data_IF_693919326131
#
_entry.id   IF_693919326131
#
_cell.length_a   1.000
_cell.length_b   1.000
_cell.length_c   1.000
_cell.angle_alpha   90.00
_cell.angle_beta   90.00
_cell.angle_gamma   90.00
#
_symmetry.space_group_name_H-M   'P 1'
#
loop_
_entity.id
_entity.type
_entity.pdbx_description
1 polymer ?
#
# COMPACT_ATOMS: atom_id res chain seq x y z
N UNK A 1 -37.98 -10.79 -17.16
CA UNK A 1 -40.02 -10.86 -15.95
C UNK A 1 -39.25 -12.53 -16.45
N UNK A 2 -39.71 -12.79 -15.02
CA UNK A 2 -39.13 -14.53 -15.25
C UNK A 2 -40.47 -15.04 -14.82
N UNK A 3 -40.42 -16.31 -15.48
CA UNK A 3 -41.90 -17.24 -15.98
C UNK A 3 -42.01 -17.78 -14.20
N UNK A 4 -43.63 -17.60 -13.67
CA UNK A 4 -43.92 -17.55 -12.12
C UNK A 4 -43.80 -19.05 -11.66
N UNK A 5 -43.77 -19.98 -12.54
CA UNK A 5 -42.53 -20.99 -12.27
C UNK A 5 -41.61 -21.29 -11.87
N UNK A 6 -40.75 -20.47 -12.19
CA UNK A 6 -39.19 -20.22 -12.00
C UNK A 6 -39.03 -19.35 -10.71
N UNK A 7 -39.86 -18.77 -10.37
CA UNK A 7 -39.68 -17.35 -9.27
C UNK A 7 -38.64 -17.89 -8.23
N UNK A 8 -39.07 -19.13 -7.55
CA UNK A 8 -38.38 -19.40 -6.44
C UNK A 8 -36.32 -20.13 -7.12
N UNK A 9 -36.41 -20.61 -8.33
CA UNK A 9 -34.88 -21.18 -8.08
C UNK A 9 -34.25 -19.40 -9.25
N UNK A 10 -35.48 -18.50 -9.42
CA UNK A 10 -34.79 -17.36 -9.93
C UNK A 10 -34.25 -16.66 -8.26
N UNK A 11 -34.51 -16.72 -7.61
CA UNK A 11 -34.78 -16.45 -6.35
C UNK A 11 -33.38 -16.90 -5.36
N UNK A 12 -33.48 -18.37 -5.63
CA UNK A 12 -32.06 -19.10 -5.03
C UNK A 12 -30.88 -18.97 -5.69
N UNK A 13 -31.10 -18.30 -7.37
CA UNK A 13 -29.77 -18.14 -7.70
C UNK A 13 -29.26 -17.01 -7.92
N UNK A 14 -30.04 -15.82 -7.63
CA UNK A 14 -29.86 -14.12 -8.33
C UNK A 14 -30.34 -13.68 -7.17
N UNK A 15 -30.92 -13.54 -5.78
CA UNK A 15 -31.39 -13.00 -4.86
C UNK A 15 -30.98 -13.38 -3.63
N UNK A 16 -31.18 -14.58 -3.48
CA UNK A 16 -31.04 -15.34 -1.78
C UNK A 16 -29.54 -14.78 -1.40
N UNK A 17 -29.79 -14.92 0.08
CA UNK A 17 -28.42 -14.21 0.63
C UNK A 17 -27.56 -15.53 0.56
N UNK A 18 -25.99 -15.71 0.60
CA UNK A 18 -25.22 -16.48 0.55
C UNK A 18 -24.19 -16.18 2.25
N UNK A 19 -23.82 -17.66 2.49
CA UNK A 19 -22.94 -17.81 3.30
C UNK A 19 -21.28 -17.32 3.22
N UNK A 20 -21.05 -16.18 3.90
CA UNK A 20 -19.14 -15.56 3.81
C UNK A 20 -18.50 -17.00 4.51
N UNK A 21 -17.83 -17.83 3.71
CA UNK A 21 -16.91 -19.10 4.15
C UNK A 21 -15.76 -18.52 4.91
N UNK A 22 -15.28 -16.89 5.06
CA UNK A 22 -14.51 -16.61 6.02
C UNK A 22 -14.81 -16.11 7.07
N UNK A 23 -15.69 -15.28 7.18
CA UNK A 23 -16.23 -14.80 8.03
C UNK A 23 -17.41 -15.13 8.69
N UNK A 24 -18.20 -16.34 8.04
CA UNK A 24 -19.93 -17.05 8.48
C UNK A 24 -20.99 -15.91 8.74
N UNK A 25 -20.75 -14.90 8.52
CA UNK A 25 -22.18 -14.01 8.08
C UNK A 25 -22.92 -14.31 6.64
N UNK A 26 -23.86 -14.18 6.72
CA UNK A 26 -25.20 -14.24 5.85
C UNK A 26 -25.42 -12.80 5.36
N UNK A 27 -24.67 -12.72 3.53
CA UNK A 27 -24.94 -11.37 3.06
C UNK A 27 -25.54 -11.44 2.06
N UNK A 28 -26.39 -9.96 1.57
CA UNK A 28 -26.88 -10.69 0.39
C UNK A 28 -26.13 -10.71 -0.84
N UNK A 29 -26.95 -11.33 -1.95
CA UNK A 29 -26.08 -11.20 -2.57
C UNK A 29 -26.32 -9.96 -3.83
N UNK A 30 -26.78 -9.10 -3.40
CA UNK A 30 -26.36 -7.57 -4.05
C UNK A 30 -25.19 -7.02 -3.88
N UNK A 31 -24.60 -7.19 -2.32
CA UNK A 31 -23.36 -6.69 -1.73
C UNK A 31 -21.81 -7.65 -1.78
N UNK A 32 -22.40 -9.45 -1.66
CA UNK A 32 -21.50 -10.28 -2.24
C UNK A 32 -20.14 -9.95 -2.64
N UNK A 33 -20.01 -9.11 -3.72
CA UNK A 33 -18.51 -8.97 -4.15
C UNK A 33 -18.03 -7.93 -3.27
N UNK A 34 -19.26 -6.65 -3.22
CA UNK A 34 -18.30 -5.40 -2.07
C UNK A 34 -17.80 -6.49 -0.90
N UNK A 35 -18.87 -7.42 -0.19
CA UNK A 35 -18.43 -7.87 0.72
C UNK A 35 -16.92 -8.52 1.02
N UNK A 36 -16.42 -9.55 0.03
CA UNK A 36 -15.56 -9.84 -0.51
C UNK A 36 -14.57 -9.34 -0.53
N UNK A 37 -14.53 -8.02 -1.31
CA UNK A 37 -13.13 -7.17 -1.47
C UNK A 37 -13.21 -6.08 0.09
N UNK A 38 -13.83 -5.47 0.73
CA UNK A 38 -13.70 -4.54 1.21
C UNK A 38 -14.32 -4.46 2.42
N UNK A 39 -15.53 -5.50 2.62
CA UNK A 39 -16.21 -5.44 3.99
C UNK A 39 -16.12 -6.61 5.18
N UNK A 40 -15.70 -7.48 4.45
CA UNK A 40 -15.43 -8.64 4.84
C UNK A 40 -14.05 -8.82 5.87
N UNK A 41 -14.33 -8.87 7.60
CA UNK A 41 -13.34 -8.50 8.32
C UNK A 41 -12.32 -9.99 8.28
N UNK A 42 -12.66 -10.88 7.70
CA UNK A 42 -11.87 -11.67 7.59
C UNK A 42 -11.07 -11.86 6.54
N UNK A 43 -11.19 -10.66 5.73
CA UNK A 43 -10.71 -10.52 4.17
C UNK A 43 -8.95 -10.81 4.40
N UNK A 44 -8.14 -10.91 3.21
CA UNK A 44 -6.78 -11.40 3.88
C UNK A 44 -6.27 -9.77 2.98
N UNK A 45 -5.53 -9.27 3.83
CA UNK A 45 -4.75 -7.57 3.30
C UNK A 45 -3.78 -7.97 3.71
N UNK A 46 -2.49 -7.34 2.73
CA UNK A 46 -1.22 -7.40 3.01
C UNK A 46 -0.50 -5.80 4.36
N UNK A 47 -0.10 -5.43 5.07
CA UNK A 47 0.20 -4.31 5.79
C UNK A 47 1.33 -3.87 4.88
N UNK A 48 0.62 -2.07 4.61
CA UNK A 48 1.72 -1.38 3.96
C UNK A 48 2.56 -0.57 4.15
N UNK A 49 3.05 -1.34 5.13
CA UNK A 49 4.76 -0.85 6.41
C UNK A 49 5.51 -2.35 5.55
N UNK A 50 4.99 -3.32 5.81
CA UNK A 50 6.16 -5.07 5.63
C UNK A 50 5.41 -6.14 4.81
N UNK A 51 4.47 -5.46 4.33
CA UNK A 51 3.71 -6.57 3.08
C UNK A 51 3.61 -8.01 3.61
N UNK A 52 3.28 -8.06 5.19
CA UNK A 52 2.99 -9.62 5.58
C UNK A 52 1.32 -9.23 5.27
N UNK A 53 0.55 -10.08 5.21
CA UNK A 53 -0.85 -10.30 4.81
C UNK A 53 -1.48 -11.08 6.10
N UNK A 54 -2.41 -10.60 6.13
CA UNK A 54 -2.95 -10.59 8.16
C UNK A 54 -5.21 -10.31 7.90
N UNK A 55 -5.50 -11.19 8.63
CA UNK A 55 -6.66 -10.88 8.04
C UNK A 55 -7.55 -9.25 8.80
N UNK A 56 -8.26 -8.61 7.71
CA UNK A 56 -8.13 -7.37 8.31
C UNK A 56 -9.07 -6.83 9.73
N UNK A 57 -9.22 -7.31 10.02
CA UNK A 57 -9.50 -7.26 11.55
C UNK A 57 -8.62 -7.03 12.54
N UNK A 58 -7.45 -7.90 11.92
CA UNK A 58 -6.37 -7.49 12.38
C UNK A 58 -5.24 -6.73 12.28
N UNK A 59 -5.30 -5.81 10.82
CA UNK A 59 -4.75 -5.06 10.20
C UNK A 59 -4.37 -3.62 10.95
N UNK A 60 -5.15 -3.40 11.59
CA UNK A 60 -5.34 -1.65 12.61
C UNK A 60 -4.25 -1.93 13.80
N UNK A 61 -4.65 -2.97 14.21
CA UNK A 61 -3.61 -2.89 15.70
C UNK A 61 -2.11 -3.11 15.08
N UNK A 62 -1.93 -4.10 14.09
CA UNK A 62 -0.56 -4.63 13.92
C UNK A 62 0.11 -3.24 12.68
N UNK A 63 -0.39 -2.60 12.26
CA UNK A 63 -0.18 -1.07 11.57
C UNK A 63 0.69 -0.06 12.23
N UNK A 64 -0.40 -0.11 13.45
CA UNK A 64 0.20 0.49 14.35
C UNK A 64 1.34 0.06 15.31
N UNK A 65 1.46 -0.88 15.51
CA UNK A 65 3.30 -1.42 15.99
C UNK A 65 3.87 -1.17 14.67
N UNK A 66 3.72 -1.79 13.81
CA UNK A 66 4.61 -1.80 12.51
C UNK A 66 5.49 -0.29 11.73
N UNK A 67 4.02 0.40 11.69
CA UNK A 67 4.36 1.65 11.30
C UNK A 67 5.10 2.57 11.87
N UNK A 68 5.25 2.36 13.61
CA UNK A 68 6.29 2.93 14.46
C UNK A 68 7.79 2.15 14.56
N UNK A 69 7.73 1.18 13.70
CA UNK A 69 9.21 0.93 13.25
C UNK A 69 9.99 1.59 12.83
N UNK A 70 10.95 1.78 12.93
CA UNK A 70 12.25 3.03 12.15
C UNK A 70 13.54 2.72 11.08
N UNK A 71 13.09 3.02 10.04
CA UNK A 71 14.54 2.52 8.88
C UNK A 71 15.85 4.07 8.97
N UNK A 72 16.82 3.35 8.93
CA UNK A 72 17.92 3.99 8.41
C UNK A 72 18.22 5.02 7.42
N UNK A 73 18.13 6.14 7.31
CA UNK A 73 18.22 6.72 5.56
C UNK A 73 19.45 6.94 5.61
N UNK A 74 20.15 6.68 4.33
CA UNK A 74 21.44 6.50 4.09
C UNK A 74 22.02 8.06 3.66
N UNK A 75 21.18 9.03 3.26
CA UNK A 75 21.00 10.48 3.11
C UNK A 75 21.58 10.93 4.26
N UNK A 76 20.49 10.99 5.00
CA UNK A 76 20.55 12.17 6.22
C UNK A 76 21.24 11.49 7.52
N UNK A 77 21.40 10.37 7.21
CA UNK A 77 22.10 9.37 8.74
C UNK A 77 21.28 9.51 10.11
N UNK A 78 20.05 9.70 10.16
CA UNK A 78 19.15 9.43 10.19
C UNK A 78 17.67 8.64 11.01
N UNK A 79 17.50 7.84 11.62
CA UNK A 79 16.30 6.89 11.66
C UNK A 79 14.85 7.46 11.92
N UNK A 80 14.00 6.83 10.76
CA UNK A 80 12.96 7.52 10.40
C UNK A 80 11.69 6.61 10.48
N UNK A 81 10.82 6.76 10.90
CA UNK A 81 9.43 5.48 11.11
C UNK A 81 8.92 5.63 9.79
N UNK A 82 8.48 4.18 9.42
CA UNK A 82 8.02 3.48 8.26
C UNK A 82 6.84 4.36 7.70
N UNK A 83 5.98 4.88 8.91
CA UNK A 83 4.81 5.92 8.37
C UNK A 83 5.37 7.06 8.01
N UNK A 84 6.56 7.73 8.34
CA UNK A 84 6.65 8.92 7.82
C UNK A 84 7.65 8.96 6.80
N UNK A 85 8.43 7.99 6.36
CA UNK A 85 9.27 7.08 5.39
C UNK A 85 9.16 7.86 4.18
N UNK A 86 7.59 8.07 3.25
CA UNK A 86 7.59 8.67 2.03
C UNK A 86 8.07 10.57 1.90
N UNK A 87 7.07 11.29 3.04
CA UNK A 87 7.55 12.34 3.85
C UNK A 87 8.88 12.92 3.52
N UNK A 88 9.73 11.77 4.22
CA UNK A 88 11.21 12.33 4.57
C UNK A 88 11.66 12.08 2.95
N UNK A 89 11.41 10.83 2.57
CA UNK A 89 11.96 10.75 1.09
C UNK A 89 12.24 12.19 0.18
N UNK A 90 11.19 12.80 0.17
CA UNK A 90 10.99 14.02 -1.09
C UNK A 90 11.42 15.36 0.08
N UNK A 91 11.68 15.39 0.92
CA UNK A 91 12.29 15.91 1.76
C UNK A 91 13.84 16.15 1.76
N UNK A 92 14.22 14.92 2.24
CA UNK A 92 15.67 14.33 2.28
C UNK A 92 16.36 14.34 1.03
N UNK A 93 15.86 13.86 0.40
CA UNK A 93 16.44 14.35 -1.00
C UNK A 93 16.63 15.63 -1.78
N UNK A 94 15.39 16.68 -1.67
CA UNK A 94 15.63 17.98 -1.89
C UNK A 94 16.73 18.57 -1.30
N UNK A 95 16.82 18.53 0.13
CA UNK A 95 17.91 18.87 0.91
C UNK A 95 19.62 18.44 0.84
N UNK A 96 19.55 17.31 0.27
CA UNK A 96 20.61 16.66 -0.12
C UNK A 96 21.47 17.23 -1.31
N UNK A 97 20.68 17.61 -2.33
CA UNK A 97 21.09 18.00 -3.00
C UNK A 97 21.26 19.95 -3.48
N UNK A 98 20.28 20.35 -2.00
CA UNK A 98 21.43 22.04 -1.77
C UNK A 98 22.23 22.00 -0.80
N UNK A 99 22.54 21.37 0.04
CA UNK A 99 23.81 20.98 1.15
C UNK A 99 25.11 20.38 0.06
N UNK A 100 24.85 19.77 -0.95
CA UNK A 100 26.06 19.50 -2.03
C UNK A 100 27.22 20.92 -2.65
N UNK A 101 26.50 21.88 -2.00
CA UNK A 101 26.53 23.55 -2.73
C UNK A 101 27.31 24.17 -1.99
N UNK A 102 27.27 23.86 -0.06
CA UNK A 102 27.22 24.62 0.96
C UNK A 102 28.78 23.92 1.44
N UNK A 103 29.47 22.86 1.15
CA UNK A 103 29.85 22.44 1.97
C UNK A 103 31.62 23.35 1.95
N UNK A 104 31.30 24.23 2.37
CA UNK A 104 32.57 24.70 3.06
C UNK A 104 32.17 25.26 5.15
N UNK A 105 33.14 24.52 5.43
CA UNK A 105 33.32 24.78 6.85
C UNK A 105 31.90 24.69 7.89
N UNK A 106 32.00 23.51 8.39
CA UNK A 106 31.68 23.65 10.42
C UNK A 106 32.07 21.97 10.73
N UNK A 107 32.92 21.54 10.88
CA UNK A 107 33.51 20.43 11.98
C UNK A 107 33.02 20.58 13.06
N UNK A 108 31.62 20.45 13.89
CA UNK A 108 31.38 20.71 15.37
C UNK A 108 31.75 19.34 15.71
N UNK A 109 33.24 19.26 16.91
CA UNK A 109 33.35 18.55 17.76
C UNK A 109 31.94 17.78 18.71
N UNK A 110 31.61 16.68 18.76
CA UNK A 110 30.55 15.84 19.62
C UNK A 110 31.41 15.45 21.08
N UNK A 111 31.25 16.14 22.18
CA UNK A 111 31.96 15.14 23.34
C UNK A 111 31.44 14.14 23.60
N UNK A 112 32.40 12.89 23.68
CA UNK A 112 32.12 11.33 24.11
C UNK A 112 31.08 11.63 25.07
N UNK A 113 30.19 10.39 24.94
CA UNK A 113 29.15 10.19 26.24
C UNK A 113 29.23 8.95 26.11
N UNK A 114 29.64 7.77 26.66
CA UNK A 114 29.25 6.26 26.80
C UNK A 114 28.84 5.52 25.35
N UNK A 115 29.71 4.74 25.30
CA UNK A 115 29.64 4.00 24.20
C UNK A 115 29.05 2.47 24.44
N UNK A 116 27.61 2.46 24.09
CA UNK A 116 26.91 1.53 23.93
C UNK A 116 26.72 0.80 22.93
N UNK A 117 27.55 -0.54 22.64
CA UNK A 117 27.69 -1.28 21.86
C UNK A 117 26.06 -1.42 20.40
N UNK A 118 26.70 -0.79 19.05
CA UNK A 118 25.17 -0.65 18.34
C UNK A 118 25.12 -2.14 18.44
N UNK A 119 23.16 -2.20 18.63
CA UNK A 119 22.58 -3.53 18.29
C UNK A 119 23.43 -3.97 17.25
N UNK A 120 23.02 -5.16 16.72
CA UNK A 120 23.54 -5.99 15.67
C UNK A 120 22.96 -5.96 14.77
N UNK A 121 22.88 -5.31 13.54
CA UNK A 121 22.83 -4.78 12.45
C UNK A 121 22.16 -5.99 11.77
N UNK A 122 21.22 -6.05 11.84
CA UNK A 122 20.10 -7.07 10.86
C UNK A 122 20.02 -6.60 9.61
N UNK A 123 20.24 -7.42 8.69
CA UNK A 123 20.46 -7.29 7.19
C UNK A 123 19.01 -6.70 6.28
N UNK A 124 19.51 -5.58 5.32
CA UNK A 124 18.28 -4.53 5.47
C UNK A 124 17.38 -5.63 4.67
N UNK A 125 15.98 -5.57 4.83
CA UNK A 125 15.21 -6.10 4.57
C UNK A 125 14.76 -5.60 2.65
N UNK A 126 14.65 -6.63 1.64
CA UNK A 126 14.34 -5.68 0.92
C UNK A 126 13.53 -4.45 0.51
N UNK A 127 14.46 -3.65 0.11
CA UNK A 127 14.00 -2.27 -0.15
C UNK A 127 12.36 -2.18 -0.41
N UNK A 128 11.41 -1.36 -0.06
CA UNK A 128 10.16 -1.20 -0.10
C UNK A 128 9.96 0.06 -0.56
N UNK A 129 10.74 0.59 -1.05
CA UNK A 129 11.20 1.78 -2.10
C UNK A 129 11.16 1.83 -3.89
N UNK A 130 11.49 -0.28 -3.93
CA UNK A 130 11.37 -0.42 -4.70
C UNK A 130 10.13 -0.89 -6.12
N UNK A 131 9.70 -1.76 -4.32
CA UNK A 131 7.86 -2.22 -4.89
C UNK A 131 6.50 -0.91 -5.22
N UNK A 132 7.09 -0.07 -4.39
CA UNK A 132 6.70 1.60 -4.86
C UNK A 132 6.20 1.74 -6.07
N UNK A 133 8.04 2.23 -6.50
CA UNK A 133 8.24 2.79 -7.40
C UNK A 133 8.23 1.83 -8.89
N UNK A 134 7.69 0.11 -8.57
CA UNK A 134 7.50 -0.50 -9.65
C UNK A 134 5.88 -0.26 -10.07
N UNK A 135 4.99 -0.53 -8.81
CA UNK A 135 3.77 0.04 -8.84
C UNK A 135 2.94 1.35 -9.19
N UNK A 136 3.87 2.60 -9.23
CA UNK A 136 3.65 3.68 -9.85
C UNK A 136 4.25 3.97 -11.41
N UNK A 137 5.00 3.39 -11.75
CA UNK A 137 5.40 2.75 -12.88
C UNK A 137 4.07 2.59 -13.76
N UNK A 138 3.87 0.98 -13.22
CA UNK A 138 2.64 0.24 -13.98
C UNK A 138 1.53 0.95 -14.30
N UNK A 139 1.06 2.32 -13.00
CA UNK A 139 0.29 3.03 -12.74
C UNK A 139 0.15 3.59 -14.07
N UNK A 140 1.44 4.39 -14.24
CA UNK A 140 1.48 5.58 -15.26
C UNK A 140 1.56 4.52 -16.75
N UNK A 141 2.10 3.60 -16.88
CA UNK A 141 2.09 3.64 -18.43
C UNK A 141 0.88 2.70 -18.87
N UNK A 142 -0.32 1.65 -17.94
CA UNK A 142 -1.40 1.62 -17.85
C UNK A 142 -2.28 3.00 -18.31
N UNK A 143 -2.35 4.34 -17.25
CA UNK A 143 -2.77 5.09 -17.84
C UNK A 143 -2.52 5.81 -19.27
N UNK A 144 -1.59 6.27 -19.88
CA UNK A 144 -1.17 6.32 -21.08
C UNK A 144 -1.79 5.84 -22.04
N UNK A 145 -1.77 4.17 -21.99
CA UNK A 145 -2.49 3.16 -22.51
C UNK A 145 -3.29 3.14 -22.94
N UNK A 146 -4.66 3.50 -21.67
CA UNK A 146 -6.12 3.57 -22.18
C UNK A 146 -5.87 5.31 -22.69
N UNK A 147 -5.31 6.46 -22.37
CA UNK A 147 -5.67 7.72 -23.05
C UNK A 147 -5.42 7.61 -24.41
N UNK A 148 -4.28 6.80 -24.85
CA UNK A 148 -4.05 6.82 -26.46
C UNK A 148 -4.80 6.11 -26.93
N UNK A 149 -5.70 5.20 -26.51
CA UNK A 149 -6.33 3.88 -26.99
C UNK A 149 -7.34 4.90 -27.57
N UNK A 150 -7.76 5.44 -26.34
CA UNK A 150 -9.66 5.98 -26.25
C UNK A 150 -9.04 6.89 -27.35
N UNK A 151 -8.49 7.90 -27.92
CA UNK A 151 -8.00 9.37 -28.58
C UNK A 151 -8.16 8.39 -29.67
N UNK A 152 -7.48 7.56 -30.53
CA UNK A 152 -7.74 6.22 -31.46
C UNK A 152 -8.75 5.60 -31.83
N UNK A 153 -9.45 5.27 -30.64
CA UNK A 153 -11.02 4.93 -31.16
C UNK A 153 -11.89 5.69 -31.39
N UNK A 154 -12.01 7.29 -30.62
CA UNK A 154 -12.91 8.18 -31.35
C UNK A 154 -12.11 8.76 -32.83
N UNK A 155 -11.08 8.47 -33.25
CA UNK A 155 -10.49 9.35 -34.87
C UNK A 155 -11.03 8.11 -35.44
N UNK A 156 -11.81 6.72 -35.38
CA UNK A 156 -11.99 6.15 -36.34
C UNK A 156 -13.73 6.10 -36.26
N UNK A 157 -14.22 6.76 -35.41
CA UNK A 157 -15.62 6.64 -35.18
C UNK A 157 -16.26 8.21 -35.67
N UNK A 158 -15.37 9.21 -36.57
CA UNK A 158 -15.19 10.56 -37.28
C UNK A 158 -15.12 10.55 -38.55
N UNK A 159 -15.08 9.57 -39.04
CA UNK A 159 -15.20 9.16 -40.93
C UNK A 159 -16.27 8.21 -41.24
#
# INVERSE_FOLDING_TARGET
>A
MVARKLMDEHYNESHAPVNCTLCKEIVTREIWDLHKSEQCPQRIVACEYCEFELPAVELHEHQDVCGNRTEFCQTCKKYVRLREWIGHEIQCHANANANASAQTSSARIIPEREVRPPPPVRPPRPMHGAQHKRLLFTIAVTGIAVMIGSILFQREESF
#
